data_IF_336857448219
#
_entry.id   IF_336857448219
#
_cell.length_a   1.000
_cell.length_b   1.000
_cell.length_c   1.000
_cell.angle_alpha   90.00
_cell.angle_beta   90.00
_cell.angle_gamma   90.00
#
_symmetry.space_group_name_H-M   'P 1'
#
loop_
_entity.id
_entity.type
_entity.pdbx_description
1 polymer ?
#
# COMPACT_ATOMS: atom_id res chain seq x y z
N UNK A 1 -1.81 -4.30 18.20
CA UNK A 1 -3.50 -4.33 18.82
C UNK A 1 -3.58 -4.33 20.37
N UNK A 2 -4.08 -3.81 21.00
CA UNK A 2 -4.78 -4.56 22.26
C UNK A 2 -5.67 -5.73 22.36
N UNK A 3 -5.28 -6.63 23.18
CA UNK A 3 -5.73 -7.87 23.85
C UNK A 3 -7.67 -7.39 24.06
N UNK A 4 -7.70 -6.17 24.04
CA UNK A 4 -9.39 -5.87 24.96
C UNK A 4 -10.17 -5.75 23.57
N UNK A 5 -9.23 -5.00 22.50
CA UNK A 5 -9.58 -4.79 21.47
C UNK A 5 -9.70 -5.93 20.58
N UNK A 6 -9.16 -6.91 20.32
CA UNK A 6 -9.39 -8.21 19.56
C UNK A 6 -10.37 -9.32 20.12
N UNK A 7 -10.74 -9.15 21.43
CA UNK A 7 -11.74 -9.64 22.21
C UNK A 7 -13.08 -8.76 21.80
N UNK A 8 -13.27 -7.33 21.62
CA UNK A 8 -14.59 -7.32 21.26
C UNK A 8 -14.77 -7.10 19.89
N UNK A 9 -13.62 -6.91 18.56
CA UNK A 9 -13.85 -7.91 17.26
C UNK A 9 -14.50 -9.11 17.49
N UNK A 10 -13.76 -10.16 18.33
CA UNK A 10 -14.51 -11.17 18.52
C UNK A 10 -15.80 -11.28 18.44
N UNK A 11 -16.43 -10.09 19.39
CA UNK A 11 -17.67 -10.41 19.92
C UNK A 11 -18.72 -9.08 18.97
N UNK A 12 -18.31 -9.36 17.65
CA UNK A 12 -19.15 -8.06 16.75
C UNK A 12 -18.87 -6.75 17.17
N UNK A 13 -17.92 -6.44 17.98
CA UNK A 13 -18.31 -4.81 18.40
C UNK A 13 -16.45 -4.56 17.55
N UNK A 14 -17.11 -3.11 16.86
CA UNK A 14 -16.05 -2.23 15.81
C UNK A 14 -16.34 -1.10 16.15
N UNK A 15 -15.96 -0.38 17.40
CA UNK A 15 -16.07 1.11 17.69
C UNK A 15 -15.00 2.07 17.45
N UNK A 16 -15.21 3.15 17.81
CA UNK A 16 -14.11 4.13 16.75
C UNK A 16 -12.78 3.84 17.34
N UNK A 17 -12.87 3.54 19.06
CA UNK A 17 -11.37 3.13 19.38
C UNK A 17 -10.63 1.28 18.45
N UNK A 18 -11.53 0.51 18.51
CA UNK A 18 -10.92 -0.51 18.24
C UNK A 18 -10.59 -0.57 16.84
N UNK A 19 -11.36 0.50 16.22
CA UNK A 19 -11.30 0.45 14.63
C UNK A 19 -9.73 1.51 14.69
N UNK A 20 -9.35 2.49 15.19
CA UNK A 20 -8.36 3.30 15.54
C UNK A 20 -6.99 2.22 15.57
N UNK A 21 -7.13 1.47 16.67
CA UNK A 21 -6.49 0.82 17.54
C UNK A 21 -6.08 -0.60 16.06
N UNK A 22 -6.94 -1.09 15.15
CA UNK A 22 -6.71 -2.09 14.26
C UNK A 22 -6.28 -1.35 12.94
N UNK A 23 -6.44 0.20 12.46
CA UNK A 23 -6.25 0.23 11.65
C UNK A 23 -4.40 0.72 11.96
N UNK A 24 -4.34 1.27 13.06
CA UNK A 24 -2.76 1.35 13.37
C UNK A 24 -1.83 0.18 13.52
N UNK A 25 -2.31 -0.59 13.70
CA UNK A 25 -1.14 -2.34 14.13
C UNK A 25 -1.64 -2.99 12.80
N UNK A 26 -2.36 -2.64 11.99
CA UNK A 26 -2.57 -3.04 10.41
C UNK A 26 -1.63 -2.19 9.82
N UNK A 27 -1.37 -1.05 9.57
CA UNK A 27 -0.66 -0.24 9.00
C UNK A 27 0.96 -0.53 9.56
N UNK A 28 0.84 -0.87 10.67
CA UNK A 28 2.00 -0.90 10.94
C UNK A 28 2.76 -2.41 10.62
N UNK A 29 2.04 -3.47 10.57
CA UNK A 29 2.52 -5.06 10.34
C UNK A 29 2.58 -4.22 8.38
N UNK A 30 1.80 -4.13 7.74
CA UNK A 30 2.30 -3.79 6.42
C UNK A 30 3.03 -2.58 6.10
N UNK A 31 3.45 -1.84 6.81
CA UNK A 31 5.06 -1.26 6.61
C UNK A 31 6.67 -1.89 7.29
N UNK A 32 6.12 -3.21 7.93
CA UNK A 32 7.00 -3.75 8.21
C UNK A 32 7.23 -5.10 7.32
N UNK A 33 6.28 -5.57 7.00
CA UNK A 33 6.35 -7.10 6.04
C UNK A 33 6.40 -6.89 4.96
N UNK A 34 5.78 -6.03 4.42
CA UNK A 34 5.01 -5.83 2.77
C UNK A 34 5.80 -4.56 2.30
N UNK A 35 6.09 -3.49 2.85
CA UNK A 35 7.18 -2.20 2.25
C UNK A 35 8.26 -2.45 2.56
N UNK A 36 8.79 -3.38 3.30
CA UNK A 36 10.14 -3.70 3.48
C UNK A 36 10.66 -4.22 2.09
N UNK A 37 10.20 -5.57 1.81
CA UNK A 37 10.09 -5.87 0.45
C UNK A 37 9.83 -5.93 -0.62
N UNK A 38 9.43 -4.83 -0.67
CA UNK A 38 8.44 -3.66 -1.84
C UNK A 38 9.70 -2.91 -2.82
N UNK A 39 11.23 -2.69 -0.92
CA UNK A 39 12.11 -1.44 -1.88
C UNK A 39 13.44 -2.18 -0.80
N UNK A 40 13.71 -3.17 -1.12
CA UNK A 40 15.02 -3.05 -0.65
C UNK A 40 16.57 -2.51 -1.61
N UNK A 41 17.34 -1.93 -0.96
CA UNK A 41 18.37 -1.55 -0.91
C UNK A 41 19.07 -0.12 -1.89
N UNK A 42 17.91 0.11 -3.28
CA UNK A 42 18.11 0.96 -3.98
C UNK A 42 16.36 1.79 -3.98
N UNK A 43 16.07 2.42 -3.52
CA UNK A 43 15.41 3.73 -3.98
C UNK A 43 15.38 5.03 -4.62
N UNK A 44 14.34 4.98 -5.48
CA UNK A 44 14.45 6.64 -6.54
C UNK A 44 13.05 7.22 -5.83
N UNK A 45 13.51 8.45 -5.66
CA UNK A 45 12.79 9.76 -5.37
C UNK A 45 10.86 8.99 -5.38
N UNK A 46 10.41 8.79 -6.81
CA UNK A 46 9.39 8.52 -7.12
C UNK A 46 8.84 7.36 -6.57
N UNK A 47 9.70 6.34 -5.74
CA UNK A 47 9.32 4.74 -5.79
C UNK A 47 8.89 5.08 -4.00
N UNK A 48 9.73 5.79 -3.45
CA UNK A 48 9.27 6.68 -1.72
C UNK A 48 8.01 7.00 -1.25
N UNK A 49 7.72 8.12 -2.83
CA UNK A 49 6.57 8.87 -2.89
C UNK A 49 5.02 7.68 -2.99
N UNK A 50 5.47 6.71 -4.14
CA UNK A 50 4.26 5.52 -4.25
C UNK A 50 4.35 4.61 -2.89
N UNK A 51 4.87 4.50 -2.52
CA UNK A 51 5.13 4.03 -1.11
C UNK A 51 4.30 5.03 0.45
N UNK A 52 4.78 5.87 0.36
CA UNK A 52 3.52 6.85 0.60
C UNK A 52 2.67 6.53 0.49
N UNK A 53 2.17 6.68 -0.84
CA UNK A 53 0.93 7.09 -1.65
C UNK A 53 0.24 5.87 -0.81
N UNK A 54 0.71 4.18 -1.21
CA UNK A 54 -0.26 3.33 -0.52
C UNK A 54 -0.18 3.18 0.45
N UNK A 55 0.64 3.88 1.70
CA UNK A 55 0.13 3.96 2.75
C UNK A 55 -1.36 4.79 3.33
N UNK A 56 -0.81 5.93 2.71
CA UNK A 56 -2.05 7.21 2.58
C UNK A 56 -3.49 6.75 2.75
N UNK A 57 -3.20 5.65 1.51
CA UNK A 57 -4.52 5.06 0.38
C UNK A 57 -5.10 3.98 1.40
N UNK A 58 -4.14 3.05 2.19
CA UNK A 58 -4.84 1.81 3.11
C UNK A 58 -5.61 3.03 4.43
N UNK A 59 -5.00 3.33 4.88
CA UNK A 59 -5.36 4.18 6.32
C UNK A 59 -6.44 4.93 5.78
N UNK A 60 -6.75 6.10 5.06
CA UNK A 60 -7.63 6.90 4.77
C UNK A 60 -8.99 5.73 4.25
N UNK A 61 -8.75 4.77 3.78
CA UNK A 61 -9.95 3.79 3.12
C UNK A 61 -10.01 3.28 4.42
N UNK A 62 -9.39 2.46 5.17
CA UNK A 62 -10.19 1.85 6.50
C UNK A 62 -10.49 2.94 7.81
N UNK A 63 -10.32 4.45 7.38
CA UNK A 63 -10.74 5.29 8.28
C UNK A 63 -12.39 5.86 7.49
N UNK A 64 -12.32 5.48 6.73
CA UNK A 64 -13.34 5.84 5.78
C UNK A 64 -13.29 7.53 5.15
N UNK A 65 -12.32 7.61 5.22
CA UNK A 65 -11.66 9.40 5.09
C UNK A 65 -11.26 9.62 3.35
N UNK A 66 -12.04 10.82 3.08
CA UNK A 66 -11.71 11.25 2.21
C UNK A 66 -10.72 12.32 2.32
N UNK A 67 -9.88 12.15 1.42
CA UNK A 67 -8.27 12.86 1.21
C UNK A 67 -8.13 14.24 2.10
N UNK A 68 -8.83 14.94 1.91
CA UNK A 68 -9.20 16.23 2.70
C UNK A 68 -9.14 15.80 4.28
N UNK A 69 -10.00 15.19 4.68
CA UNK A 69 -10.28 15.28 5.90
C UNK A 69 -9.45 14.05 6.77
N UNK A 70 -8.65 13.32 5.45
CA UNK A 70 -7.42 12.29 6.26
C UNK A 70 -6.59 13.41 6.51
N UNK A 71 -5.91 14.21 5.64
CA UNK A 71 -4.80 15.56 5.91
C UNK A 71 -5.11 16.22 6.73
N UNK A 72 -6.41 16.61 7.29
CA UNK A 72 -6.63 17.35 8.32
C UNK A 72 -6.33 17.14 9.89
N UNK A 73 -6.70 15.35 9.51
CA UNK A 73 -6.64 14.37 10.83
C UNK A 73 -5.43 13.92 11.04
N UNK A 74 -4.74 13.71 9.67
CA UNK A 74 -2.99 13.43 10.31
C UNK A 74 -2.15 15.02 10.87
N UNK A 75 -2.68 15.80 10.53
CA UNK A 75 -2.53 17.63 10.65
C UNK A 75 -2.62 17.26 12.68
N UNK A 76 -3.35 16.68 12.46
CA UNK A 76 -4.01 16.63 14.49
C UNK A 76 -3.02 15.66 15.65
N UNK A 77 -3.65 14.23 14.71
CA UNK A 77 -2.98 13.18 15.47
C UNK A 77 -1.62 12.79 15.55
N UNK A 78 -0.73 12.93 16.33
CA UNK A 78 0.24 13.19 17.02
C UNK A 78 1.18 11.69 16.55
N UNK A 79 0.44 10.77 16.76
CA UNK A 79 0.58 9.00 16.79
C UNK A 79 0.69 8.61 15.10
N UNK A 80 -0.52 9.13 14.26
CA UNK A 80 -0.52 9.11 13.17
C UNK A 80 0.87 9.67 12.29
N UNK A 81 1.16 10.77 12.51
CA UNK A 81 2.16 11.22 12.09
C UNK A 81 3.39 10.10 12.51
N UNK A 82 3.70 9.75 13.26
CA UNK A 82 4.88 9.03 13.84
C UNK A 82 4.92 7.77 13.42
N UNK A 83 3.82 7.19 13.24
CA UNK A 83 3.13 5.68 12.20
C UNK A 83 3.70 6.21 10.82
N UNK A 84 3.22 6.88 10.31
CA UNK A 84 3.32 7.11 8.36
C UNK A 84 4.95 7.83 8.11
N UNK A 85 5.41 8.35 9.07
CA UNK A 85 6.89 9.04 8.64
C UNK A 85 6.91 9.67 7.46
N UNK A 86 5.13 10.43 6.79
CA UNK A 86 5.43 10.74 4.88
C UNK A 86 6.54 12.23 5.14
N UNK A 87 7.33 12.19 3.92
CA UNK A 87 8.52 12.23 3.84
C UNK A 87 8.23 13.20 2.35
N UNK A 88 7.53 12.65 1.41
CA UNK A 88 7.12 12.95 -0.01
C UNK A 88 5.72 13.90 -0.36
N UNK A 89 4.87 12.85 0.70
CA UNK A 89 3.77 13.00 0.65
C UNK A 89 2.97 13.71 1.96
N UNK A 90 3.85 15.14 2.38
CA UNK A 90 3.31 15.65 3.67
C UNK A 90 1.79 15.93 3.92
N UNK A 91 1.40 16.83 2.21
CA UNK A 91 0.20 17.73 2.42
C UNK A 91 -0.44 17.39 1.04
N UNK A 92 -1.75 17.54 1.27
CA UNK A 92 -2.94 17.34 0.97
C UNK A 92 -2.32 17.62 -1.14
N UNK A 93 -1.67 18.83 -1.07
CA UNK A 93 -1.08 19.36 -2.40
C UNK A 93 -0.44 18.30 -2.94
N UNK A 94 0.35 17.98 -2.07
CA UNK A 94 1.65 16.78 -2.49
C UNK A 94 0.98 15.80 -3.11
N UNK A 95 -0.45 15.05 -2.19
CA UNK A 95 -0.80 13.92 -2.53
C UNK A 95 -1.54 14.06 -3.56
N UNK A 96 -2.16 15.24 -4.03
CA UNK A 96 -2.96 15.70 -5.34
C UNK A 96 -2.22 15.54 -6.25
N UNK A 97 -1.19 16.19 -6.28
CA UNK A 97 -0.26 16.20 -7.81
C UNK A 97 0.42 14.57 -8.26
N UNK A 98 0.81 13.88 -6.65
CA UNK A 98 0.82 12.43 -7.11
C UNK A 98 -0.05 11.59 -7.49
N UNK A 99 -1.09 11.38 -6.87
CA UNK A 99 -2.56 11.10 -7.47
C UNK A 99 -2.82 11.46 -8.42
N UNK A 100 -2.90 12.59 -9.45
CA UNK A 100 -2.62 12.81 -10.68
C UNK A 100 -2.10 12.34 -11.49
N UNK A 101 -0.26 12.68 -11.46
CA UNK A 101 0.71 11.35 -11.79
C UNK A 101 0.80 10.11 -12.05
N UNK A 102 0.22 9.61 -10.97
CA UNK A 102 0.50 7.95 -11.09
C UNK A 102 -0.76 7.41 -11.76
N UNK A 103 -1.19 7.86 -12.81
CA UNK A 103 -1.93 7.13 -14.03
C UNK A 103 -0.60 6.71 -14.61
N UNK A 104 0.74 7.34 -14.41
CA UNK A 104 1.81 6.82 -15.53
C UNK A 104 2.59 5.62 -14.65
N UNK A 105 1.71 5.34 -13.59
CA UNK A 105 3.03 5.07 -12.76
C UNK A 105 2.61 2.95 -12.94
N UNK A 106 1.80 2.54 -13.72
CA UNK A 106 1.78 1.08 -14.04
C UNK A 106 2.96 0.71 -14.25
N UNK A 107 3.78 1.22 -15.18
CA UNK A 107 4.96 0.96 -15.72
C UNK A 107 6.12 1.28 -14.53
N UNK A 108 5.78 1.84 -13.58
CA UNK A 108 7.06 1.96 -12.20
C UNK A 108 6.55 0.84 -11.56
N UNK A 109 5.21 0.04 -11.50
CA UNK A 109 4.48 -1.24 -10.76
C UNK A 109 5.12 -2.30 -11.50
N UNK A 110 5.10 -2.16 -12.54
CA UNK A 110 5.46 -3.72 -13.40
C UNK A 110 7.73 -3.57 -13.08
N UNK A 111 8.32 -2.73 -13.02
CA UNK A 111 9.16 -2.53 -12.46
C UNK A 111 9.90 -2.72 -11.27
N UNK A 112 9.28 -2.40 -10.66
CA UNK A 112 8.92 -2.54 -8.85
C UNK A 112 8.90 -4.19 -8.81
N UNK A 113 8.10 -4.85 -9.31
CA UNK A 113 7.64 -6.17 -8.97
C UNK A 113 8.68 -6.63 -9.77
N UNK A 114 9.11 -6.84 -10.89
CA UNK A 114 10.34 -7.59 -11.84
C UNK A 114 11.70 -7.60 -10.50
N UNK A 115 11.95 -6.42 -10.15
CA UNK A 115 13.26 -6.09 -9.19
C UNK A 115 12.93 -7.02 -8.07
N UNK A 116 11.75 -6.89 -7.20
CA UNK A 116 11.75 -6.99 -6.31
C UNK A 116 11.82 -9.25 -5.94
N UNK A 117 10.90 -9.39 -7.31
CA UNK A 117 10.63 -10.87 -7.36
C UNK A 117 11.54 -11.73 -7.80
N UNK A 118 13.41 -11.21 -7.77
CA UNK A 118 14.76 -12.05 -8.22
C UNK A 118 14.02 -12.91 -9.15
N UNK A 119 13.49 -13.02 -10.17
CA UNK A 119 13.03 -13.96 -11.24
C UNK A 119 13.30 -14.06 -12.07
N UNK A 120 14.27 -15.31 -12.23
CA UNK A 120 14.69 -15.60 -13.47
C UNK A 120 13.69 -15.47 -14.21
N UNK A 121 13.95 -15.18 -15.60
CA UNK A 121 12.55 -15.12 -16.66
C UNK A 121 11.58 -16.90 -16.82
N UNK A 122 10.26 -16.96 -15.96
CA UNK A 122 9.62 -17.91 -16.53
C UNK A 122 8.65 -18.52 -15.02
N UNK A 123 9.31 -17.86 -13.94
CA UNK A 123 8.04 -18.23 -13.20
C UNK A 123 7.11 -17.12 -12.57
N UNK A 124 6.09 -17.93 -13.01
CA UNK A 124 4.81 -16.79 -12.53
C UNK A 124 4.62 -17.18 -10.88
N UNK A 125 4.66 -15.98 -10.27
CA UNK A 125 4.23 -16.44 -8.92
C UNK A 125 2.94 -15.43 -8.91
N UNK A 126 1.78 -16.02 -8.69
CA UNK A 126 0.57 -16.08 -7.90
C UNK A 126 0.57 -15.62 -6.78
N UNK A 127 0.45 -14.22 -6.67
CA UNK A 127 -0.03 -13.66 -5.57
C UNK A 127 -1.46 -14.17 -5.09
N UNK A 128 -1.82 -15.42 -3.98
CA UNK A 128 -3.12 -16.06 -3.49
C UNK A 128 -4.35 -14.92 -3.68
N UNK A 129 -4.38 -13.37 -3.79
CA UNK A 129 -5.20 -12.88 -3.77
C UNK A 129 -6.02 -11.38 -5.39
N UNK A 130 -4.77 -12.12 -5.93
CA UNK A 130 -5.46 -11.61 -7.16
C UNK A 130 -5.16 -11.81 -8.94
N UNK A 131 -6.27 -12.56 -9.62
CA UNK A 131 -6.14 -12.97 -11.20
C UNK A 131 -6.16 -11.73 -11.46
N UNK A 132 -4.84 -11.21 -12.11
CA UNK A 132 -5.33 -9.94 -13.21
C UNK A 132 -4.79 -10.65 -14.16
N UNK A 133 -5.89 -10.18 -15.45
CA UNK A 133 -5.98 -10.59 -17.29
C UNK A 133 -4.51 -9.64 -17.46
N UNK A 134 -3.34 -10.32 -18.04
CA UNK A 134 -2.46 -9.62 -18.53
C UNK A 134 -2.31 -9.78 -20.10
N UNK A 135 -2.40 -9.14 -20.77
CA UNK A 135 -2.52 -9.48 -22.24
C UNK A 135 -0.98 -9.50 -22.70
N UNK A 136 -0.83 -11.03 -23.04
CA UNK A 136 0.54 -11.94 -23.02
C UNK A 136 1.13 -11.62 -24.62
N UNK A 137 0.08 -11.00 -25.26
CA UNK A 137 0.70 -10.70 -26.72
C UNK A 137 1.59 -9.82 -26.53
N UNK A 138 1.49 -8.32 -25.53
CA UNK A 138 2.89 -7.98 -25.46
C UNK A 138 4.29 -8.60 -25.31
N UNK A 139 3.75 -9.78 -24.59
CA UNK A 139 4.91 -10.13 -23.47
C UNK A 139 5.89 -11.49 -24.59
N UNK A 140 5.89 -11.48 -26.08
CA UNK A 140 6.40 -12.63 -27.09
C UNK A 140 7.39 -13.81 -26.51
N UNK A 141 6.70 -14.56 -25.74
CA UNK A 141 7.40 -15.85 -26.40
C UNK A 141 6.55 -16.50 -25.07
N UNK A 142 5.38 -16.59 -24.29
CA UNK A 142 4.67 -17.40 -23.47
C UNK A 142 4.04 -18.49 -24.56
N UNK A 143 4.48 -19.81 -24.12
CA UNK A 143 3.76 -20.76 -24.88
C UNK A 143 2.45 -21.22 -24.11
N UNK A 144 0.65 -21.22 -24.98
CA UNK A 144 -0.40 -21.34 -24.19
C UNK A 144 -0.34 -23.13 -23.53
N UNK A 145 -0.67 -22.89 -22.01
CA UNK A 145 -0.97 -23.38 -21.65
C UNK A 145 -2.39 -24.38 -22.19
N UNK A 146 -2.37 -25.53 -22.52
CA UNK A 146 -3.39 -26.55 -22.95
C UNK A 146 -4.57 -26.87 -21.76
N UNK A 147 -5.61 -27.01 -21.67
CA UNK A 147 -6.29 -27.26 -20.61
C UNK A 147 -5.92 -28.68 -20.41
#
# INVERSE_FOLDING_TARGET
MKQENIEKINNGVLDDDVLRDFVFSFTKVMKENIFQRFYREKRGSEEKRFAEYLLVELVRTLLCMPPVTFYYYLRHDKDLRELLKLEGLKTIGNYEDFDRKRKYLKMHLDRIMKRNLKTEAGNLFVLDLTIGEADVNKLRKGKAVKE
#
